data_IF_782693006674
#
_entry.id   IF_782693006674
#
_cell.length_a   1.000
_cell.length_b   1.000
_cell.length_c   1.000
_cell.angle_alpha   90.00
_cell.angle_beta   90.00
_cell.angle_gamma   90.00
#
_symmetry.space_group_name_H-M   'P 1'
#
loop_
_entity.id
_entity.type
_entity.pdbx_description
1 polymer ?
#
# COMPACT_ATOMS: atom_id res chain seq x y z
N UNK A 1 18.24 -13.17 -19.64
CA UNK A 1 18.06 -12.34 -19.13
C UNK A 1 17.45 -11.72 -17.82
N UNK A 2 15.83 -12.81 -18.56
CA UNK A 2 14.59 -12.52 -17.45
C UNK A 2 15.28 -13.22 -16.21
N UNK A 3 16.35 -14.30 -15.78
CA UNK A 3 15.90 -14.87 -14.83
C UNK A 3 16.97 -13.93 -13.83
N UNK A 4 17.58 -13.19 -13.91
CA UNK A 4 18.65 -12.09 -13.00
C UNK A 4 17.64 -11.20 -12.47
N UNK A 5 16.90 -10.70 -13.10
CA UNK A 5 15.96 -9.58 -13.10
C UNK A 5 14.86 -9.93 -11.74
N UNK A 6 14.62 -11.42 -12.06
CA UNK A 6 13.24 -11.71 -10.95
C UNK A 6 14.38 -11.95 -9.59
N UNK A 7 15.45 -12.57 -9.21
CA UNK A 7 16.29 -12.54 -8.44
C UNK A 7 16.56 -11.33 -7.60
N UNK A 8 16.92 -9.72 -8.65
CA UNK A 8 17.15 -8.72 -7.96
C UNK A 8 16.11 -7.84 -7.63
N UNK A 9 14.81 -8.50 -8.12
CA UNK A 9 13.22 -8.10 -7.67
C UNK A 9 13.11 -8.57 -6.12
N UNK A 10 13.62 -9.97 -6.09
CA UNK A 10 13.40 -10.16 -5.07
C UNK A 10 13.78 -10.03 -3.65
N UNK A 11 15.30 -9.37 -3.72
CA UNK A 11 15.72 -7.99 -3.01
C UNK A 11 15.32 -7.08 -3.20
N UNK A 12 14.66 -6.49 -3.35
CA UNK A 12 14.12 -5.32 -3.58
C UNK A 12 13.65 -4.62 -2.28
N UNK A 13 14.39 -3.46 -1.73
CA UNK A 13 14.09 -2.67 -0.41
C UNK A 13 12.91 -1.98 -0.32
N UNK A 14 12.18 -2.04 -1.45
CA UNK A 14 10.78 -1.19 -1.92
C UNK A 14 10.12 -2.15 -2.59
N UNK A 15 8.26 -1.64 -2.58
CA UNK A 15 7.70 -2.07 -3.74
C UNK A 15 6.48 -1.43 -3.67
N UNK A 16 5.79 -0.88 -4.85
CA UNK A 16 5.42 0.26 -4.64
C UNK A 16 3.97 0.22 -6.07
N UNK A 17 2.80 0.43 -5.29
CA UNK A 17 1.71 0.11 -6.32
C UNK A 17 1.81 1.14 -7.73
N UNK A 18 1.08 0.82 -8.47
CA UNK A 18 0.85 1.96 -10.34
C UNK A 18 -0.29 1.69 -10.93
N UNK A 19 -1.13 2.70 -11.69
CA UNK A 19 -2.04 2.71 -12.01
C UNK A 19 -1.82 1.19 -13.09
N UNK A 20 -0.62 1.66 -13.83
CA UNK A 20 -0.36 0.58 -14.69
C UNK A 20 0.92 -0.68 -14.50
N UNK A 21 0.60 -1.35 -13.28
CA UNK A 21 1.93 -2.35 -12.79
C UNK A 21 2.01 -3.32 -13.54
N UNK A 22 3.45 -3.77 -14.00
CA UNK A 22 3.40 -4.90 -14.32
C UNK A 22 3.01 -6.47 -13.74
N UNK A 23 2.92 -6.77 -12.22
CA UNK A 23 2.25 -7.57 -11.50
C UNK A 23 0.24 -6.54 -11.17
N UNK A 24 -0.45 -7.76 -11.33
CA UNK A 24 -1.60 -7.18 -11.75
C UNK A 24 -1.90 -7.04 -10.46
N UNK A 25 -1.80 -7.74 -9.50
CA UNK A 25 -2.13 -7.42 -7.63
C UNK A 25 -1.62 -6.37 -7.47
N UNK A 26 -0.83 -5.37 -7.60
CA UNK A 26 -0.24 -4.63 -7.13
C UNK A 26 -0.56 -2.91 -8.38
N UNK A 27 -1.16 -3.11 -8.86
CA UNK A 27 -1.76 -2.11 -9.67
C UNK A 27 -2.77 -1.34 -8.20
N UNK A 28 -2.81 0.24 -8.80
CA UNK A 28 -3.67 0.75 -7.83
C UNK A 28 -5.23 0.71 -7.92
N UNK A 29 -5.50 0.79 -6.47
CA UNK A 29 -6.99 -0.06 -5.97
C UNK A 29 -7.81 1.70 -6.00
N UNK A 30 -9.00 1.26 -7.04
CA UNK A 30 -10.02 2.48 -7.30
C UNK A 30 -11.39 1.48 -6.36
N UNK A 31 -12.12 2.63 -4.96
CA UNK A 31 -13.23 2.59 -4.95
C UNK A 31 -14.09 3.81 -5.09
N UNK A 32 -15.22 2.88 -5.00
CA UNK A 32 -17.14 3.64 -5.37
C UNK A 32 -17.41 4.50 -4.31
N UNK A 33 -16.46 5.39 -3.45
CA UNK A 33 -16.27 5.83 -2.31
C UNK A 33 -15.99 7.47 -2.27
N UNK A 34 -16.60 8.11 -1.28
CA UNK A 34 -15.52 9.89 -1.39
C UNK A 34 -14.04 9.26 -0.62
N UNK A 35 -13.45 10.67 -0.82
CA UNK A 35 -12.27 10.63 -0.28
C UNK A 35 -11.74 10.11 1.51
N UNK A 36 -12.98 11.09 2.09
CA UNK A 36 -13.13 11.20 3.62
C UNK A 36 -13.07 9.94 3.91
N UNK A 37 -13.98 9.07 3.29
CA UNK A 37 -14.06 7.70 3.66
C UNK A 37 -13.54 6.70 3.55
N UNK A 38 -12.93 6.95 2.57
CA UNK A 38 -11.68 5.99 1.76
C UNK A 38 -10.03 6.05 2.79
N UNK A 39 -10.04 7.61 3.05
CA UNK A 39 -9.15 7.93 4.01
C UNK A 39 -9.33 7.46 5.49
N UNK A 40 -10.44 7.56 5.65
CA UNK A 40 -10.64 6.84 7.40
C UNK A 40 -10.19 5.18 7.30
N UNK A 41 -10.91 4.89 6.52
CA UNK A 41 -10.79 3.49 6.16
C UNK A 41 -9.41 3.18 6.16
N UNK A 42 -8.76 3.42 5.44
CA UNK A 42 -7.00 3.48 5.17
C UNK A 42 -6.54 3.47 6.75
N UNK A 43 -6.75 4.89 7.39
CA UNK A 43 -6.27 5.03 8.60
C UNK A 43 -7.03 3.80 9.81
N UNK A 44 -7.86 3.23 9.43
CA UNK A 44 -8.60 2.60 10.78
C UNK A 44 -8.14 1.05 10.17
N UNK A 45 -7.63 0.94 9.26
CA UNK A 45 -6.92 -0.49 8.69
C UNK A 45 -5.39 -0.40 9.68
N UNK A 46 -4.81 0.77 9.91
CA UNK A 46 -3.47 0.85 10.82
C UNK A 46 -3.61 1.42 11.80
N UNK A 47 -4.57 1.31 12.36
CA UNK A 47 -4.36 1.72 13.63
C UNK A 47 -4.15 0.51 15.08
N UNK A 48 -3.75 -1.02 13.92
CA UNK A 48 -3.82 -1.72 14.64
C UNK A 48 -2.14 -1.56 15.60
N UNK A 49 -2.07 -2.46 16.68
CA UNK A 49 -0.99 -2.67 17.44
C UNK A 49 0.41 -2.83 16.90
N UNK A 50 0.63 -3.04 15.06
CA UNK A 50 1.41 -3.65 14.62
C UNK A 50 2.15 -2.62 13.99
N UNK A 51 1.59 -1.69 13.96
CA UNK A 51 1.70 -0.01 12.99
C UNK A 51 1.49 1.09 14.09
N UNK A 52 2.72 1.78 13.38
CA UNK A 52 2.61 3.52 14.24
C UNK A 52 1.84 4.24 12.83
N UNK A 53 1.14 5.33 13.32
CA UNK A 53 0.75 6.50 11.80
C UNK A 53 2.16 7.68 12.36
N UNK A 54 3.11 8.01 11.77
CA UNK A 54 4.16 8.54 12.20
C UNK A 54 3.60 10.07 11.62
N UNK A 55 2.65 10.17 10.77
CA UNK A 55 2.43 11.56 10.03
C UNK A 55 0.94 10.97 8.98
N UNK A 56 0.30 12.68 8.86
CA UNK A 56 -1.48 12.84 8.20
C UNK A 56 -1.30 13.92 7.34
N UNK A 57 -1.42 13.94 6.05
CA UNK A 57 -1.58 14.78 5.40
C UNK A 57 -2.61 14.88 4.29
N UNK A 58 -4.22 15.47 5.23
CA UNK A 58 -5.72 15.09 4.52
C UNK A 58 -5.22 15.83 3.29
N UNK A 59 -4.65 17.13 2.82
CA UNK A 59 -4.69 17.98 2.33
C UNK A 59 -3.84 17.10 0.84
N UNK A 60 -3.16 16.66 1.25
CA UNK A 60 -2.46 15.88 0.22
C UNK A 60 -2.89 14.43 0.08
N UNK A 61 -3.42 13.92 1.08
CA UNK A 61 -4.23 12.26 1.16
C UNK A 61 -2.92 11.70 1.41
N UNK A 62 -2.08 11.99 2.31
CA UNK A 62 -1.29 10.97 2.58
C UNK A 62 -1.19 10.48 3.97
N UNK A 63 -0.47 9.46 3.99
CA UNK A 63 -1.01 9.18 5.65
C UNK A 63 0.74 7.97 5.04
N UNK A 64 1.40 8.35 6.56
CA UNK A 64 2.93 7.87 6.37
C UNK A 64 2.68 6.50 7.80
N UNK A 65 2.89 5.28 7.93
CA UNK A 65 2.79 4.68 8.35
C UNK A 65 4.08 3.96 8.90
N UNK A 66 4.53 3.44 10.37
CA UNK A 66 5.55 2.64 10.24
C UNK A 66 5.45 0.94 10.85
N UNK A 67 5.45 0.27 10.69
CA UNK A 67 5.05 -1.28 10.64
C UNK A 67 6.04 -1.65 12.01
N UNK A 68 5.71 -1.42 13.37
CA UNK A 68 6.59 -1.66 14.23
C UNK A 68 7.37 -3.46 14.39
N UNK A 69 6.25 -4.09 13.93
CA UNK A 69 6.36 -5.54 14.17
C UNK A 69 7.80 -5.63 13.22
N UNK A 70 8.65 -6.90 13.42
CA UNK A 70 10.18 -7.12 12.91
C UNK A 70 9.01 -8.18 11.35
N UNK A 71 9.86 -8.22 9.87
CA UNK A 71 10.82 -6.15 9.54
C UNK A 71 9.80 -5.64 9.45
N UNK A 72 10.58 -4.19 10.32
CA UNK A 72 10.10 -3.05 10.60
C UNK A 72 9.79 -2.47 8.58
N UNK A 73 9.01 -1.79 8.98
CA UNK A 73 8.35 -1.37 7.33
C UNK A 73 7.90 -0.34 6.99
N UNK A 74 8.43 0.99 6.70
CA UNK A 74 7.83 2.48 6.39
C UNK A 74 7.12 2.17 5.15
N UNK A 75 5.45 3.01 5.20
CA UNK A 75 4.54 2.70 4.59
C UNK A 75 3.77 4.01 3.84
N UNK A 76 3.76 4.41 2.99
CA UNK A 76 2.88 5.40 2.57
C UNK A 76 2.07 5.16 2.03
N UNK A 77 0.50 5.56 1.79
CA UNK A 77 -1.06 5.51 1.73
C UNK A 77 -1.17 6.86 0.94
N UNK A 78 -1.31 6.58 0.00
CA UNK A 78 -1.76 8.04 -1.07
C UNK A 78 -3.17 7.60 -0.90
N UNK A 79 -4.03 8.96 -0.69
CA UNK A 79 -5.68 8.71 -1.37
C UNK A 79 -6.10 9.45 -2.06
N UNK A 80 -6.22 9.61 -3.61
CA UNK A 80 -6.86 10.96 -4.30
C UNK A 80 -8.26 10.11 -4.76
N UNK A 81 -9.17 11.68 -4.64
CA UNK A 81 -9.98 11.56 -5.99
C UNK A 81 -10.04 11.88 -7.12
N UNK A 82 -10.77 11.25 -8.18
CA UNK A 82 -10.13 11.20 -9.30
C UNK A 82 -11.29 11.74 -9.95
N UNK A 83 -12.66 11.81 -9.51
CA UNK A 83 -13.98 12.15 -9.21
C UNK A 83 -14.93 12.06 -8.59
N UNK A 84 -16.16 12.52 -7.82
CA UNK A 84 -17.12 12.10 -7.15
C UNK A 84 -17.30 10.36 -6.77
N UNK A 85 -17.22 10.39 -5.97
CA UNK A 85 -17.48 8.48 -5.34
C UNK A 85 -16.68 7.66 -5.96
N UNK A 86 -15.35 8.49 -6.39
CA UNK A 86 -14.00 7.62 -7.29
C UNK A 86 -12.99 7.88 -6.63
N UNK A 87 -12.52 7.32 -5.49
CA UNK A 87 -11.08 7.30 -4.94
C UNK A 87 -10.34 6.42 -5.14
N UNK A 88 -8.80 6.32 -5.84
CA UNK A 88 -7.54 5.67 -5.55
C UNK A 88 -6.64 5.29 -4.32
N UNK A 89 -6.43 4.51 -3.89
CA UNK A 89 -5.46 4.22 -2.92
C UNK A 89 -4.23 3.89 -3.80
N UNK A 90 -2.84 4.11 -3.61
CA UNK A 90 -1.86 4.10 -3.91
C UNK A 90 -0.62 3.70 -2.57
N UNK A 91 0.14 2.61 -2.58
CA UNK A 91 0.78 2.05 -1.74
C UNK A 91 2.29 2.30 -1.92
N UNK A 92 3.13 3.15 -1.29
CA UNK A 92 4.78 2.55 -1.37
C UNK A 92 5.03 1.73 -0.13
N UNK A 93 5.46 0.56 -0.02
CA UNK A 93 6.31 0.10 1.36
C UNK A 93 7.71 0.10 0.97
N UNK A 94 8.68 0.39 2.04
CA UNK A 94 10.35 -0.04 1.82
C UNK A 94 10.50 -0.46 3.15
N UNK A 95 11.97 -0.41 3.19
CA UNK A 95 12.66 -1.25 4.53
C UNK A 95 13.72 -0.95 4.26
N UNK A 96 14.27 -0.82 5.07
CA UNK A 96 16.24 -0.83 5.43
C UNK A 96 16.78 -1.77 6.26
N UNK A 97 15.57 -2.62 6.25
CA UNK A 97 16.32 -4.09 7.28
C UNK A 97 16.61 -5.20 6.10
N UNK A 98 17.73 -6.19 6.40
CA UNK A 98 17.76 -7.09 5.25
C UNK A 98 16.47 -8.15 5.97
N UNK A 99 15.84 -8.52 4.94
CA UNK A 99 14.78 -9.92 4.90
C UNK A 99 15.57 -11.02 4.53
N UNK A 100 15.53 -11.78 5.65
CA UNK A 100 15.70 -13.09 5.08
C UNK A 100 15.00 -13.87 4.21
N UNK A 101 15.55 -13.94 2.95
CA UNK A 101 14.35 -14.27 1.89
C UNK A 101 14.27 -13.54 0.84
N UNK A 102 14.40 -12.27 1.23
CA UNK A 102 14.10 -11.37 0.35
C UNK A 102 12.74 -10.36 1.12
N UNK A 103 13.30 -8.97 0.75
CA UNK A 103 12.05 -8.13 1.55
C UNK A 103 11.12 -8.00 0.28
N UNK A 104 11.31 -7.92 -0.74
CA UNK A 104 10.03 -7.30 -1.85
C UNK A 104 8.90 -8.57 -1.41
N UNK A 105 8.99 -9.88 -1.38
CA UNK A 105 7.32 -10.30 -1.20
C UNK A 105 7.01 -10.17 0.50
N UNK A 106 7.55 -9.87 1.11
CA UNK A 106 7.07 -9.39 2.61
C UNK A 106 6.62 -7.78 2.30
N UNK A 107 7.62 -6.99 1.72
CA UNK A 107 6.45 -5.65 1.58
C UNK A 107 5.00 -5.81 0.28
N UNK A 108 5.39 -6.58 -0.46
CA UNK A 108 4.30 -7.03 -1.19
C UNK A 108 2.58 -7.43 -0.22
N UNK A 109 3.17 -8.77 0.15
CA UNK A 109 2.58 -8.97 0.95
C UNK A 109 1.91 -8.19 2.22
N UNK A 110 2.41 -6.89 2.84
CA UNK A 110 1.72 -5.98 3.31
C UNK A 110 0.39 -4.81 2.37
N UNK A 111 1.24 -4.60 1.27
CA UNK A 111 0.54 -4.05 0.40
C UNK A 111 -0.89 -4.69 0.08
N UNK A 112 -0.87 -5.91 0.01
CA UNK A 112 -1.77 -6.80 -0.51
C UNK A 112 -2.88 -7.12 0.53
N UNK A 113 -1.84 -7.60 1.67
CA UNK A 113 -3.34 -7.74 3.19
C UNK A 113 -3.76 -5.83 3.25
N UNK A 114 -3.53 -4.91 2.77
CA UNK A 114 -4.14 -3.89 2.86
C UNK A 114 -5.58 -3.89 2.23
N UNK A 115 -4.92 -3.69 0.59
CA UNK A 115 -6.05 -3.65 -0.49
C UNK A 115 -7.26 -5.08 0.44
N UNK A 116 -6.95 -6.26 0.33
CA UNK A 116 -7.63 -7.64 0.75
C UNK A 116 -8.71 -6.91 1.87
N UNK A 117 -8.47 -6.13 2.74
CA UNK A 117 -8.62 -5.99 4.01
C UNK A 117 -10.00 -4.40 3.22
N UNK A 118 -9.46 -3.63 2.58
CA UNK A 118 -10.12 -2.31 1.98
C UNK A 118 -11.26 -2.83 1.31
N UNK A 119 -10.86 -4.24 0.22
CA UNK A 119 -11.96 -4.56 -0.46
C UNK A 119 -12.61 -5.23 -0.15
N UNK A 120 -12.87 -5.21 1.43
CA UNK A 120 -13.92 -6.38 2.44
C UNK A 120 -14.90 -5.16 2.76
N UNK A 121 -14.95 -4.16 2.98
CA UNK A 121 -15.45 -2.88 3.52
C UNK A 121 -15.91 -1.88 2.67
N UNK A 122 -15.26 -2.00 1.42
CA UNK A 122 -15.81 -1.00 0.73
C UNK A 122 -15.68 -1.50 -1.20
N UNK A 123 -16.81 -1.27 -1.83
CA UNK A 123 -16.91 -1.73 -2.96
C UNK A 123 -16.03 -1.05 -4.36
N UNK A 124 -15.15 -2.02 -4.87
CA UNK A 124 -13.93 -1.70 -5.94
C UNK A 124 -14.79 -0.88 -7.21
N UNK A 125 -14.10 0.04 -7.65
CA UNK A 125 -14.59 0.81 -8.60
C UNK A 125 -14.05 0.51 -9.73
N UNK A 126 -14.89 0.57 -11.49
CA UNK A 126 -13.84 0.24 -12.46
C UNK A 126 -13.00 0.98 -12.70
N UNK A 127 -11.59 0.93 -13.58
CA UNK A 127 -10.58 2.35 -13.64
C UNK A 127 -10.64 2.96 -14.78
#
# INVERSE_FOLDING_TARGET
>A
MAKLKGIFKRFSQECETADRHQEKELETRYYKVSLDKVYEQVKQYFTGSEYEISSESRDHGEIMITRTKSPKMFLIATVVSTRPMHTAVDLKASTDQMVVGGAYPKLKEEILACYQALGREMREADK
#
